data_IF_275980444149
#
_entry.id   IF_275980444149
#
_cell.length_a   1.000
_cell.length_b   1.000
_cell.length_c   1.000
_cell.angle_alpha   90.00
_cell.angle_beta   90.00
_cell.angle_gamma   90.00
#
_symmetry.space_group_name_H-M   'P 1'
#
loop_
_entity.id
_entity.type
_entity.pdbx_description
1 polymer ?
#
# COMPACT_ATOMS: atom_id res chain seq x y z
N UNK A 1 4.21 22.35 -34.15
CA UNK A 1 3.91 21.26 -32.52
C UNK A 1 4.90 21.14 -31.31
N UNK A 2 3.73 20.64 -30.55
CA UNK A 2 4.48 20.68 -29.01
C UNK A 2 5.16 19.05 -28.79
N UNK A 3 6.46 19.30 -28.38
CA UNK A 3 7.23 17.55 -28.12
C UNK A 3 5.96 17.13 -26.91
N UNK A 4 5.29 15.85 -27.34
CA UNK A 4 4.69 15.10 -26.98
C UNK A 4 5.82 14.00 -25.64
N UNK A 5 6.56 13.60 -26.22
CA UNK A 5 7.77 12.54 -25.86
C UNK A 5 7.74 12.79 -23.87
N UNK A 6 7.34 13.73 -23.40
CA UNK A 6 7.54 14.11 -21.67
C UNK A 6 5.98 14.87 -21.04
N UNK A 7 4.83 14.31 -22.30
CA UNK A 7 3.63 15.15 -21.58
C UNK A 7 3.20 13.66 -20.87
N UNK A 8 2.54 13.73 -19.76
CA UNK A 8 2.37 12.93 -18.97
C UNK A 8 0.85 11.98 -19.47
N UNK A 9 0.85 10.69 -19.19
CA UNK A 9 -0.12 9.71 -19.81
C UNK A 9 -1.86 10.35 -19.44
N UNK A 10 -1.83 11.26 -18.36
CA UNK A 10 -3.29 11.77 -17.62
C UNK A 10 -3.66 12.65 -18.69
N UNK A 11 -3.09 13.18 -19.18
CA UNK A 11 -2.86 14.49 -20.35
C UNK A 11 -3.34 13.77 -21.41
N UNK A 12 -1.97 12.84 -21.85
CA UNK A 12 -2.00 12.35 -23.60
C UNK A 12 -3.67 11.55 -23.74
N UNK A 13 -3.94 10.23 -22.87
CA UNK A 13 -5.13 9.55 -23.12
C UNK A 13 -6.79 10.32 -23.14
N UNK A 14 -6.66 11.70 -22.89
CA UNK A 14 -8.17 11.67 -22.85
C UNK A 14 -8.44 12.46 -23.81
N UNK A 15 -7.25 13.46 -24.72
CA UNK A 15 -7.19 13.64 -26.26
C UNK A 15 -7.45 12.83 -26.87
N UNK A 16 -6.43 11.47 -26.89
CA UNK A 16 -6.45 10.35 -27.56
C UNK A 16 -7.59 9.58 -27.74
N UNK A 17 -8.87 9.82 -26.64
CA UNK A 17 -10.58 9.08 -26.77
C UNK A 17 -11.18 9.95 -27.00
N UNK A 18 -11.01 11.54 -27.08
CA UNK A 18 -12.20 12.52 -27.89
C UNK A 18 -12.45 12.25 -28.83
N UNK A 19 -13.32 11.73 -29.10
CA UNK A 19 -13.65 11.96 -31.25
C UNK A 19 -14.02 13.64 -30.88
N UNK A 20 -12.98 13.64 -32.38
CA UNK A 20 -12.39 14.96 -32.86
C UNK A 20 -12.13 16.12 -32.39
N UNK A 21 -11.10 15.68 -31.49
CA UNK A 21 -9.57 16.25 -30.91
C UNK A 21 -9.06 16.54 -31.83
N UNK A 22 -8.13 18.15 -31.63
CA UNK A 22 -7.59 18.70 -33.05
C UNK A 22 -6.34 17.40 -33.29
N UNK A 23 -5.82 17.20 -32.06
CA UNK A 23 -4.40 16.01 -31.58
C UNK A 23 -4.93 14.66 -31.57
N UNK A 24 -6.21 14.36 -31.52
CA UNK A 24 -6.49 12.83 -31.33
C UNK A 24 -5.58 11.96 -31.97
N UNK A 25 -4.97 12.05 -33.22
CA UNK A 25 -4.07 10.99 -33.94
C UNK A 25 -2.75 11.02 -33.52
N UNK A 26 -2.30 12.55 -33.73
CA UNK A 26 -0.69 12.25 -32.54
C UNK A 26 -0.70 11.89 -31.64
N UNK A 27 -1.59 12.37 -30.23
CA UNK A 27 -1.91 11.54 -29.38
C UNK A 27 -1.57 10.01 -28.88
N UNK A 28 -2.56 9.20 -29.86
CA UNK A 28 -2.78 8.06 -30.07
C UNK A 28 -1.76 6.99 -30.70
N UNK A 29 -0.64 8.25 -31.51
CA UNK A 29 0.71 7.42 -31.88
C UNK A 29 1.56 7.52 -31.09
N UNK A 30 1.54 8.60 -29.85
CA UNK A 30 2.57 8.94 -28.92
C UNK A 30 2.72 7.73 -27.56
N UNK A 31 0.85 7.35 -27.38
CA UNK A 31 0.48 6.45 -26.61
C UNK A 31 1.05 5.06 -27.04
N UNK A 32 0.79 4.70 -28.60
CA UNK A 32 1.13 3.38 -29.04
C UNK A 32 2.27 3.27 -28.75
N UNK A 33 3.22 4.07 -29.53
CA UNK A 33 4.92 4.42 -29.11
C UNK A 33 5.63 4.24 -27.61
N UNK A 34 4.95 4.47 -26.68
CA UNK A 34 5.25 3.53 -25.51
C UNK A 34 5.08 2.72 -24.87
N UNK A 35 4.04 2.01 -25.57
CA UNK A 35 3.40 0.84 -25.07
C UNK A 35 4.54 0.05 -26.09
N UNK A 36 4.37 0.17 -27.50
CA UNK A 36 5.25 -0.95 -28.31
C UNK A 36 6.57 -0.69 -27.45
N UNK A 37 7.30 0.13 -26.85
CA UNK A 37 8.60 0.37 -26.39
C UNK A 37 8.55 -0.37 -25.11
N UNK A 38 7.82 -0.43 -24.10
CA UNK A 38 7.27 -1.27 -22.91
C UNK A 38 7.40 -2.72 -23.36
N UNK A 39 6.31 -3.32 -24.57
CA UNK A 39 6.49 -4.85 -24.87
C UNK A 39 7.53 -5.29 -25.55
N UNK A 40 8.62 -4.56 -26.38
CA UNK A 40 10.06 -4.87 -26.52
C UNK A 40 11.03 -4.72 -25.65
N UNK A 41 10.92 -4.23 -24.83
CA UNK A 41 11.33 -4.58 -23.43
C UNK A 41 11.43 -5.43 -22.35
N UNK A 42 9.83 -5.77 -22.34
CA UNK A 42 9.38 -7.10 -21.47
C UNK A 42 9.53 -8.02 -22.78
N UNK A 43 9.73 -8.18 -24.01
CA UNK A 43 10.10 -9.95 -24.41
C UNK A 43 11.24 -9.90 -24.25
N UNK A 44 12.58 -8.84 -24.33
CA UNK A 44 13.75 -9.20 -24.00
C UNK A 44 14.27 -9.59 -22.42
N UNK A 45 13.25 -8.84 -21.46
CA UNK A 45 13.25 -9.52 -20.19
C UNK A 45 12.38 -10.82 -20.18
N UNK A 46 12.68 -11.80 -20.81
CA UNK A 46 12.06 -12.93 -20.13
C UNK A 46 12.24 -13.31 -18.69
N UNK A 47 11.02 -13.69 -17.72
CA UNK A 47 11.07 -14.21 -16.39
C UNK A 47 12.06 -15.25 -16.59
N UNK A 48 13.11 -15.68 -15.28
CA UNK A 48 13.54 -17.00 -15.36
C UNK A 48 12.48 -17.84 -15.41
N UNK A 49 12.53 -18.50 -16.15
CA UNK A 49 11.78 -19.99 -16.24
C UNK A 49 12.22 -20.57 -14.56
N UNK A 50 11.33 -20.73 -14.07
CA UNK A 50 11.68 -21.90 -12.90
C UNK A 50 11.96 -23.06 -13.50
N UNK A 51 13.21 -22.92 -13.02
CA UNK A 51 14.23 -24.10 -13.67
C UNK A 51 13.59 -25.56 -13.08
N UNK A 52 12.88 -26.46 -14.13
CA UNK A 52 11.96 -27.62 -13.37
C UNK A 52 13.40 -28.83 -12.81
N UNK A 53 13.37 -28.66 -11.41
CA UNK A 53 15.04 -28.71 -11.07
C UNK A 53 15.52 -30.21 -11.66
N UNK A 54 15.74 -30.72 -12.27
CA UNK A 54 16.31 -31.98 -12.91
C UNK A 54 17.94 -31.59 -12.20
N UNK A 55 18.62 -32.59 -11.88
CA UNK A 55 19.95 -32.70 -11.46
C UNK A 55 20.94 -32.95 -12.61
N UNK A 56 21.15 -31.85 -13.16
CA UNK A 56 22.42 -32.12 -14.60
C UNK A 56 23.18 -31.46 -14.12
N UNK A 57 24.99 -32.21 -14.33
CA UNK A 57 25.97 -32.11 -14.26
C UNK A 57 26.57 -30.48 -14.50
N UNK A 58 27.52 -29.95 -13.50
CA UNK A 58 27.82 -28.26 -14.28
C UNK A 58 28.84 -28.51 -15.34
N UNK A 59 28.22 -27.81 -16.54
CA UNK A 59 29.37 -27.72 -17.55
C UNK A 59 28.45 -26.51 -18.45
N UNK A 60 28.79 -25.46 -18.13
CA UNK A 60 28.07 -24.31 -19.24
C UNK A 60 27.97 -23.04 -18.40
N UNK A 61 29.36 -22.54 -19.27
CA UNK A 61 29.64 -20.54 -18.90
C UNK A 61 28.64 -20.22 -19.41
N UNK A 62 27.45 -19.90 -18.32
CA UNK A 62 26.96 -18.60 -19.33
C UNK A 62 26.90 -17.21 -18.47
N UNK A 63 27.28 -16.44 -19.35
CA UNK A 63 27.43 -15.32 -19.71
C UNK A 63 26.70 -14.76 -18.52
N UNK A 64 27.43 -13.96 -17.19
CA UNK A 64 26.63 -13.29 -17.02
C UNK A 64 26.48 -11.45 -17.06
N UNK A 65 25.21 -11.61 -17.71
CA UNK A 65 24.95 -10.18 -18.59
C UNK A 65 24.69 -9.13 -16.83
N UNK A 66 26.29 -8.43 -16.91
CA UNK A 66 25.96 -7.33 -15.88
C UNK A 66 25.44 -6.11 -16.68
N UNK A 67 23.93 -6.45 -16.13
CA UNK A 67 23.01 -5.03 -16.42
C UNK A 67 23.67 -4.05 -15.10
N UNK A 68 24.12 -2.76 -16.85
CA UNK A 68 24.56 -1.18 -15.59
C UNK A 68 23.26 -0.94 -14.67
N UNK A 69 23.02 -0.14 -13.97
CA UNK A 69 22.14 0.39 -13.24
C UNK A 69 21.59 1.26 -14.26
N UNK A 70 21.88 2.00 -14.63
CA UNK A 70 21.27 2.68 -15.64
C UNK A 70 20.48 2.17 -16.77
N UNK A 71 20.32 1.24 -17.20
CA UNK A 71 19.99 -0.15 -17.73
C UNK A 71 18.85 -0.86 -17.18
N UNK A 72 18.75 -0.79 -15.90
CA UNK A 72 17.42 -0.95 -15.09
C UNK A 72 16.92 0.16 -14.67
N UNK A 73 17.08 1.53 -14.81
CA UNK A 73 16.24 3.08 -14.68
C UNK A 73 15.80 3.16 -15.93
N UNK A 74 16.67 2.62 -17.26
CA UNK A 74 15.83 3.44 -18.26
C UNK A 74 14.53 1.99 -18.53
N UNK A 75 14.65 1.00 -18.22
CA UNK A 75 13.98 -0.24 -18.26
C UNK A 75 12.57 -0.24 -17.37
N UNK A 76 12.86 0.66 -16.17
CA UNK A 76 11.77 1.22 -15.26
C UNK A 76 10.87 1.98 -15.75
N UNK A 77 11.84 2.96 -16.59
CA UNK A 77 10.83 4.46 -16.75
C UNK A 77 10.11 3.77 -18.21
N UNK A 78 10.35 2.83 -18.73
CA UNK A 78 9.45 2.40 -20.23
C UNK A 78 8.33 1.59 -19.60
N UNK A 79 8.34 0.82 -18.87
CA UNK A 79 7.34 -0.09 -18.31
C UNK A 79 6.02 0.94 -17.66
N UNK A 80 7.15 2.29 -16.61
CA UNK A 80 6.23 2.68 -15.62
C UNK A 80 5.21 3.90 -16.92
N UNK A 81 5.91 4.16 -18.31
CA UNK A 81 4.60 5.13 -18.96
C UNK A 81 3.64 4.04 -19.91
N UNK A 82 4.09 2.90 -19.73
CA UNK A 82 3.07 1.95 -20.34
C UNK A 82 1.95 1.47 -19.09
N UNK A 83 2.27 1.61 -17.61
CA UNK A 83 1.65 1.29 -16.40
C UNK A 83 0.96 2.61 -16.40
N UNK A 84 1.02 3.80 -16.65
CA UNK A 84 0.37 5.44 -16.29
C UNK A 84 -0.69 5.19 -17.23
N UNK A 85 -0.40 4.70 -18.55
CA UNK A 85 -1.87 4.71 -19.72
C UNK A 85 -2.60 3.95 -18.78
N UNK A 86 -2.61 2.69 -18.31
CA UNK A 86 -3.45 2.24 -17.90
C UNK A 86 -4.14 2.66 -16.41
N UNK A 87 -2.93 3.43 -16.31
CA UNK A 87 -3.39 4.40 -14.77
C UNK A 87 -4.43 5.40 -15.29
N UNK A 88 -4.20 6.18 -16.01
CA UNK A 88 -5.16 6.74 -16.90
C UNK A 88 -6.44 6.70 -17.02
N UNK A 89 -6.55 5.01 -18.10
CA UNK A 89 -7.74 4.52 -18.44
C UNK A 89 -8.64 4.15 -17.31
N UNK A 90 -8.13 3.86 -15.56
CA UNK A 90 -8.43 2.98 -14.52
C UNK A 90 -9.04 4.78 -13.98
N UNK A 91 -8.83 5.98 -14.31
CA UNK A 91 -8.92 6.78 -13.58
C UNK A 91 -10.33 7.61 -14.43
N UNK A 92 -10.40 7.72 -15.60
CA UNK A 92 -11.50 8.24 -16.36
C UNK A 92 -12.61 6.56 -15.69
N UNK A 93 -12.79 5.23 -15.86
CA UNK A 93 -13.67 4.23 -15.19
C UNK A 93 -13.87 4.98 -14.18
N UNK A 94 -13.23 4.98 -13.01
CA UNK A 94 -13.39 5.06 -11.84
C UNK A 94 -14.00 5.85 -11.40
N UNK A 95 -13.98 7.28 -12.26
CA UNK A 95 -14.58 8.97 -11.91
C UNK A 95 -16.25 8.35 -12.75
N UNK A 96 -16.33 7.33 -14.13
CA UNK A 96 -17.91 6.77 -14.13
C UNK A 96 -18.26 6.25 -13.14
N UNK A 97 -17.91 5.42 -13.04
CA UNK A 97 -18.56 4.14 -11.13
C UNK A 97 -18.74 5.45 -10.21
N UNK A 98 -17.80 6.27 -9.72
CA UNK A 98 -18.23 7.08 -8.69
C UNK A 98 -19.55 8.12 -9.28
N UNK A 99 -19.57 8.24 -10.77
CA UNK A 99 -20.92 9.40 -10.99
C UNK A 99 -21.88 8.05 -10.88
N UNK A 100 -22.03 7.11 -11.57
CA UNK A 100 -23.29 6.13 -11.68
C UNK A 100 -23.74 5.89 -10.54
N UNK A 101 -22.34 5.57 -9.40
CA UNK A 101 -22.91 5.43 -8.19
C UNK A 101 -23.96 6.35 -7.27
N UNK A 102 -23.88 7.64 -8.06
CA UNK A 102 -23.82 8.83 -7.45
C UNK A 102 -23.13 9.50 -5.98
N UNK A 103 -21.80 9.00 -6.04
CA UNK A 103 -21.21 9.18 -5.00
C UNK A 103 -19.68 10.30 -5.53
N UNK A 104 -19.84 11.12 -4.70
CA UNK A 104 -18.65 12.05 -5.46
C UNK A 104 -17.28 11.56 -4.87
N UNK A 105 -16.20 11.72 -5.09
CA UNK A 105 -14.91 10.85 -4.73
C UNK A 105 -14.45 11.56 -3.04
N UNK A 106 -14.94 12.58 -2.76
CA UNK A 106 -14.73 12.68 -1.10
C UNK A 106 -15.47 12.35 -0.20
N UNK A 107 -17.22 11.30 -0.86
CA UNK A 107 -17.89 10.88 -0.16
C UNK A 107 -17.87 9.62 0.12
N UNK A 108 -16.97 8.86 -0.72
CA UNK A 108 -16.66 7.27 -1.11
C UNK A 108 -16.44 7.19 0.81
N UNK A 109 -15.62 7.53 1.37
CA UNK A 109 -15.53 7.02 3.31
C UNK A 109 -16.04 8.00 3.92
N UNK A 110 -16.77 9.15 3.48
CA UNK A 110 -17.43 9.74 4.44
C UNK A 110 -19.08 9.59 4.45
N UNK A 111 -19.09 8.81 3.30
CA UNK A 111 -21.14 8.28 3.73
C UNK A 111 -21.24 6.89 3.35
N UNK A 112 -22.05 6.75 4.38
CA UNK A 112 -22.25 5.14 5.37
C UNK A 112 -22.65 4.21 4.13
N UNK A 113 -23.28 4.49 3.40
CA UNK A 113 -23.75 3.09 1.85
C UNK A 113 -22.99 3.44 0.36
N UNK A 114 -22.34 4.91 0.61
CA UNK A 114 -21.31 4.59 -0.56
C UNK A 114 -20.19 3.94 -1.15
N UNK A 115 -19.68 2.92 -0.18
CA UNK A 115 -18.88 1.81 -0.80
C UNK A 115 -19.53 0.99 -1.27
N UNK A 116 -20.69 0.94 -1.17
CA UNK A 116 -22.03 -0.67 -1.53
C UNK A 116 -22.38 0.28 -2.70
N UNK A 117 -22.90 1.32 -2.83
CA UNK A 117 -23.24 1.94 -4.50
C UNK A 117 -21.96 1.74 -5.23
N UNK A 118 -21.04 1.77 -4.74
CA UNK A 118 -19.86 1.52 -5.50
C UNK A 118 -19.74 0.09 -6.44
N UNK A 119 -19.62 -0.42 -5.18
CA UNK A 119 -19.75 -2.11 -5.41
C UNK A 119 -20.86 -2.40 -6.18
N UNK A 120 -22.00 -2.23 -5.93
CA UNK A 120 -23.15 -2.60 -6.78
C UNK A 120 -22.56 -2.06 -7.96
N UNK A 121 -22.52 -0.96 -8.52
CA UNK A 121 -21.73 -0.68 -9.82
C UNK A 121 -20.64 -1.47 -10.65
N UNK A 122 -19.82 -1.72 -9.71
CA UNK A 122 -18.58 -2.99 -10.34
C UNK A 122 -19.23 -3.95 -10.25
N UNK A 123 -20.21 -4.89 -9.91
CA UNK A 123 -20.89 -6.12 -9.97
C UNK A 123 -21.33 -5.68 -11.04
N UNK A 124 -22.01 -5.41 -11.48
CA UNK A 124 -22.89 -4.87 -12.34
C UNK A 124 -21.82 -4.53 -13.66
N UNK A 125 -20.78 -4.21 -13.79
CA UNK A 125 -19.95 -4.18 -14.62
C UNK A 125 -19.17 -5.76 -15.29
N UNK A 126 -19.31 -5.85 -13.97
CA UNK A 126 -18.43 -7.31 -13.66
C UNK A 126 -19.24 -8.32 -14.48
N UNK A 127 -20.59 -8.51 -14.24
CA UNK A 127 -21.80 -9.42 -15.12
C UNK A 127 -21.80 -9.33 -16.60
N UNK A 128 -21.41 -8.12 -17.02
CA UNK A 128 -21.55 -7.86 -18.52
C UNK A 128 -20.27 -9.12 -19.21
N UNK A 129 -19.67 -9.76 -18.84
CA UNK A 129 -18.66 -10.78 -18.89
C UNK A 129 -19.58 -11.89 -19.68
N UNK A 130 -20.57 -12.15 -19.28
CA UNK A 130 -21.27 -12.93 -19.17
C UNK A 130 -21.80 -13.69 -20.53
N UNK A 131 -21.20 -14.52 -21.36
CA UNK A 131 -21.89 -14.63 -22.65
C UNK A 131 -20.55 -14.61 -24.23
N UNK A 132 -19.12 -14.27 -23.79
CA UNK A 132 -18.05 -14.56 -24.39
C UNK A 132 -18.04 -12.89 -25.67
N UNK A 133 -18.66 -11.70 -24.82
CA UNK A 133 -18.64 -10.31 -25.04
C UNK A 133 -17.01 -9.86 -24.98
N UNK A 134 -16.25 -9.60 -25.85
CA UNK A 134 -15.21 -9.09 -25.87
C UNK A 134 -14.82 -7.92 -25.02
N UNK A 135 -16.18 -6.85 -24.93
CA UNK A 135 -16.54 -5.86 -25.04
C UNK A 135 -16.36 -5.83 -23.01
N UNK A 136 -17.44 -7.42 -22.56
CA UNK A 136 -17.44 -7.80 -21.51
C UNK A 136 -16.30 -7.82 -21.01
N UNK A 137 -15.44 -8.02 -21.25
CA UNK A 137 -14.18 -8.78 -20.99
C UNK A 137 -13.33 -7.64 -20.75
N UNK A 138 -13.58 -6.82 -21.07
CA UNK A 138 -12.58 -5.41 -20.90
C UNK A 138 -12.89 -4.98 -19.61
N UNK A 139 -14.74 -4.67 -19.66
CA UNK A 139 -15.52 -4.19 -18.52
C UNK A 139 -14.67 -4.49 -17.69
N UNK A 140 -15.02 -6.01 -17.32
CA UNK A 140 -14.47 -6.93 -16.04
C UNK A 140 -12.81 -6.57 -15.43
N UNK A 141 -12.19 -6.03 -16.92
CA UNK A 141 -10.93 -5.55 -16.34
C UNK A 141 -11.02 -4.26 -15.76
N UNK A 142 -11.52 -2.76 -16.49
CA UNK A 142 -11.87 -2.32 -16.13
C UNK A 142 -12.77 -2.00 -14.73
N UNK A 143 -13.72 -2.68 -14.51
CA UNK A 143 -14.09 -3.21 -12.87
C UNK A 143 -13.01 -3.45 -11.87
N UNK A 144 -12.31 -4.60 -12.35
CA UNK A 144 -11.58 -4.98 -11.50
C UNK A 144 -10.37 -3.43 -10.85
N UNK A 145 -9.92 -3.12 -12.04
CA UNK A 145 -8.97 -2.13 -11.66
C UNK A 145 -9.29 -0.64 -10.91
N UNK A 146 -10.73 -0.74 -11.18
CA UNK A 146 -11.49 -0.06 -10.34
C UNK A 146 -11.89 0.00 -8.46
N UNK A 147 -12.03 -1.80 -8.42
CA UNK A 147 -12.03 -1.91 -7.48
C UNK A 147 -10.80 -1.72 -6.79
N UNK A 148 -9.60 -2.13 -7.07
CA UNK A 148 -8.56 -1.74 -6.78
C UNK A 148 -8.01 -0.91 -6.39
N UNK A 149 -8.36 0.53 -7.16
CA UNK A 149 -8.25 1.58 -7.16
C UNK A 149 -9.41 2.21 -6.37
N UNK A 150 -10.26 2.25 -5.87
CA UNK A 150 -11.62 3.04 -5.09
C UNK A 150 -11.21 2.02 -3.83
N UNK A 151 -11.46 0.79 -3.84
CA UNK A 151 -11.66 0.17 -2.51
C UNK A 151 -10.25 -1.19 -2.49
N UNK A 152 -9.24 -1.22 -2.66
CA UNK A 152 -7.91 -1.76 -2.15
C UNK A 152 -6.81 -1.06 -2.07
N UNK A 153 -5.59 -1.74 -1.68
CA UNK A 153 -4.25 -1.32 -1.26
C UNK A 153 -3.98 -0.50 -2.52
N UNK A 154 -3.08 0.35 -2.42
CA UNK A 154 -2.67 1.07 -3.60
C UNK A 154 -1.62 0.58 -4.23
N UNK A 155 -1.04 -0.51 -3.26
CA UNK A 155 0.20 -1.67 -3.92
C UNK A 155 -0.26 -2.64 -5.12
N UNK A 156 -1.83 -2.89 -4.34
CA UNK A 156 -1.99 -3.58 -5.31
C UNK A 156 -2.16 -3.39 -6.74
N UNK A 157 -3.40 -2.40 -7.18
CA UNK A 157 -3.45 -1.79 -8.18
C UNK A 157 -2.00 -1.54 -9.07
N UNK A 158 -1.06 -0.87 -8.28
CA UNK A 158 0.32 -0.84 -9.23
C UNK A 158 0.87 -2.21 -9.67
N UNK A 159 1.34 -3.43 -8.32
CA UNK A 159 1.39 -4.57 -9.05
C UNK A 159 1.21 -5.46 -9.91
N UNK A 160 -0.59 -5.23 -10.12
CA UNK A 160 -1.08 -5.76 -11.50
C UNK A 160 -0.98 -5.14 -12.57
N UNK A 161 -1.39 -3.06 -12.32
CA UNK A 161 -1.23 -2.70 -13.55
C UNK A 161 0.54 -2.90 -14.07
N UNK A 162 1.22 -3.17 -12.85
CA UNK A 162 2.91 -2.86 -13.85
C UNK A 162 2.92 -4.52 -14.26
N UNK A 163 2.07 -5.32 -13.96
CA UNK A 163 2.43 -7.06 -14.52
C UNK A 163 2.11 -7.03 -15.92
N UNK A 164 1.07 -6.19 -15.81
CA UNK A 164 -0.15 -6.11 -17.45
C UNK A 164 0.63 -4.98 -18.45
N UNK A 165 1.50 -4.11 -18.03
CA UNK A 165 2.13 -2.75 -18.70
C UNK A 165 3.14 -3.85 -19.48
N UNK A 166 2.86 -3.66 -21.41
CA UNK A 166 3.43 -4.22 -22.25
C UNK A 166 3.05 -5.81 -22.54
N UNK A 167 2.54 -6.05 -21.49
CA UNK A 167 2.27 -8.09 -21.83
C UNK A 167 0.81 -7.97 -22.19
N UNK A 168 -0.20 -7.09 -21.96
CA UNK A 168 -1.65 -6.86 -22.58
C UNK A 168 -1.27 -6.86 -23.83
N UNK A 169 -2.57 -7.96 -23.99
CA UNK A 169 -2.81 -7.97 -25.80
C UNK A 169 -3.64 -7.00 -26.43
N UNK A 170 -3.04 -6.65 -27.64
CA UNK A 170 -3.51 -5.36 -28.25
C UNK A 170 -4.69 -5.47 -28.70
N UNK A 171 -5.89 -5.84 -28.45
CA UNK A 171 -6.97 -6.19 -28.78
C UNK A 171 -7.75 -5.71 -27.49
N UNK A 172 -7.53 -6.16 -26.34
CA UNK A 172 -8.08 -5.99 -25.11
C UNK A 172 -7.64 -4.52 -24.98
N UNK A 173 -6.72 -3.97 -25.04
CA UNK A 173 -6.16 -2.93 -24.56
C UNK A 173 -6.80 -2.32 -25.40
N UNK A 174 -7.17 -1.93 -26.59
CA UNK A 174 -8.59 -1.24 -27.55
C UNK A 174 -9.52 -1.45 -27.23
N UNK A 175 -10.19 -2.35 -26.33
CA UNK A 175 -11.13 -2.75 -26.17
C UNK A 175 -11.63 -2.38 -24.26
N UNK A 176 -10.10 -1.74 -23.79
CA UNK A 176 -10.50 -1.27 -22.34
C UNK A 176 -10.70 0.43 -22.79
N UNK A 177 -9.83 0.73 -23.84
CA UNK A 177 -9.90 2.06 -24.41
C UNK A 177 -11.19 2.33 -24.70
N UNK A 178 -11.93 1.88 -25.64
CA UNK A 178 -13.35 1.68 -26.06
C UNK A 178 -14.66 2.28 -24.80
N UNK A 179 -13.88 1.43 -23.98
CA UNK A 179 -14.81 1.32 -22.21
C UNK A 179 -14.78 2.82 -21.74
N UNK A 180 -13.73 3.06 -21.90
CA UNK A 180 -13.09 4.45 -21.32
C UNK A 180 -13.44 5.89 -22.24
N UNK A 181 -13.41 5.63 -23.76
CA UNK A 181 -14.15 6.39 -24.52
C UNK A 181 -15.70 6.62 -24.26
N UNK A 182 -16.45 5.74 -24.27
CA UNK A 182 -17.62 5.52 -24.00
C UNK A 182 -17.74 6.30 -22.60
N UNK A 183 -17.89 5.88 -21.29
CA UNK A 183 -17.31 6.73 -19.76
C UNK A 183 -16.85 7.95 -20.07
N UNK A 184 -16.05 8.53 -20.78
CA UNK A 184 -15.50 9.90 -21.06
C UNK A 184 -16.86 11.00 -21.30
N UNK A 185 -17.09 10.29 -22.06
CA UNK A 185 -18.46 10.91 -23.04
C UNK A 185 -19.45 11.03 -21.80
N UNK A 186 -19.40 10.41 -21.04
CA UNK A 186 -20.66 10.36 -20.52
C UNK A 186 -20.37 11.55 -18.74
N UNK A 187 -19.34 11.66 -18.26
CA UNK A 187 -18.96 12.47 -17.28
C UNK A 187 -19.43 13.45 -17.40
N UNK A 188 -19.87 14.27 -16.41
CA UNK A 188 -20.82 15.57 -16.38
C UNK A 188 -20.49 16.29 -14.88
N UNK A 189 -20.59 17.95 -14.72
CA UNK A 189 -20.66 18.15 -13.85
C UNK A 189 -19.03 17.99 -13.03
N UNK A 190 -19.32 17.38 -11.58
CA UNK A 190 -18.07 17.35 -10.43
C UNK A 190 -16.85 16.15 -11.35
N UNK A 191 -17.70 15.12 -11.63
CA UNK A 191 -17.31 14.14 -12.36
C UNK A 191 -16.19 14.18 -13.55
N UNK A 192 -16.08 15.49 -13.83
CA UNK A 192 -15.68 15.07 -15.17
C UNK A 192 -14.38 15.11 -14.66
N UNK A 193 -13.16 14.81 -16.05
CA UNK A 193 -11.31 14.38 -15.71
C UNK A 193 -11.18 15.63 -15.63
N UNK A 194 -11.15 16.47 -16.25
CA UNK A 194 -10.80 18.16 -15.75
C UNK A 194 -10.75 19.11 -14.38
N UNK A 195 -12.34 18.81 -13.72
CA UNK A 195 -12.46 18.89 -12.35
C UNK A 195 -11.48 18.14 -11.43
N UNK A 196 -11.76 17.01 -11.69
CA UNK A 196 -11.15 15.52 -10.34
C UNK A 196 -9.25 15.96 -10.87
N UNK A 197 -9.08 16.37 -11.90
CA UNK A 197 -7.47 16.91 -11.92
C UNK A 197 -6.96 18.25 -11.53
N UNK A 198 -8.47 19.11 -11.55
CA UNK A 198 -8.17 20.28 -10.96
C UNK A 198 -8.18 20.48 -9.19
N UNK A 199 -8.77 19.69 -8.30
CA UNK A 199 -8.50 19.61 -7.04
C UNK A 199 -7.45 18.65 -6.77
N UNK A 200 -6.45 19.62 -6.35
CA UNK A 200 -5.03 18.49 -5.64
C UNK A 200 -5.60 18.07 -4.41
N UNK A 201 -6.01 16.74 -4.41
CA UNK A 201 -5.97 15.91 -2.37
C UNK A 201 -6.91 14.90 -2.34
N UNK A 202 -7.55 14.03 -3.68
CA UNK A 202 -8.07 13.40 -3.21
C UNK A 202 -7.50 12.20 -3.70
N UNK A 203 -7.18 10.52 -2.58
CA UNK A 203 -6.34 9.76 -2.62
C UNK A 203 -6.86 8.72 -3.75
N UNK A 204 -5.30 8.36 -3.86
CA UNK A 204 -5.05 7.85 -4.64
C UNK A 204 -5.15 8.29 -6.63
N UNK A 205 -3.96 8.53 -6.68
CA UNK A 205 -3.45 8.91 -8.13
C UNK A 205 -2.76 7.46 -9.19
N UNK A 206 -3.72 6.71 -9.51
CA UNK A 206 -3.32 5.48 -10.47
C UNK A 206 -2.07 5.91 -11.46
N UNK A 207 -2.43 7.31 -12.07
CA UNK A 207 -1.61 7.68 -13.31
C UNK A 207 -0.32 8.49 -13.57
N UNK A 208 0.29 8.98 -11.88
CA UNK A 208 1.41 9.33 -11.35
C UNK A 208 2.73 8.91 -12.25
N UNK A 209 3.82 8.94 -12.37
CA UNK A 209 4.48 7.96 -12.68
C UNK A 209 5.21 8.31 -10.85
N UNK A 210 5.68 7.06 -10.75
CA UNK A 210 6.04 6.56 -9.30
C UNK A 210 7.61 5.64 -10.05
N UNK A 211 8.50 6.34 -9.32
CA UNK A 211 9.70 5.47 -9.23
C UNK A 211 9.72 4.10 -8.41
N UNK A 212 10.05 3.31 -8.48
CA UNK A 212 9.83 2.08 -7.74
C UNK A 212 10.66 2.23 -6.52
N UNK A 213 12.04 2.80 -6.60
CA UNK A 213 12.81 3.05 -5.33
C UNK A 213 12.06 4.34 -4.70
N UNK A 214 10.77 4.77 -5.01
CA UNK A 214 10.17 6.07 -4.18
C UNK A 214 9.22 5.36 -3.67
N UNK A 215 9.02 3.94 -3.33
CA UNK A 215 8.31 3.30 -2.58
C UNK A 215 9.07 3.27 -1.13
N UNK A 216 10.00 3.25 -1.45
CA UNK A 216 10.67 3.29 0.11
C UNK A 216 11.02 4.51 1.18
N UNK A 217 10.54 5.63 0.75
CA UNK A 217 9.98 7.14 0.85
C UNK A 217 9.04 7.05 1.21
N UNK A 218 8.21 7.03 3.02
CA UNK A 218 7.61 6.79 3.61
C UNK A 218 6.13 6.89 2.87
N UNK A 219 5.46 6.27 1.72
CA UNK A 219 4.49 6.90 1.22
C UNK A 219 3.09 6.73 1.96
N UNK A 220 2.90 6.28 2.95
CA UNK A 220 2.09 6.12 4.19
C UNK A 220 1.69 7.11 4.66
N UNK A 221 3.04 7.66 5.37
CA UNK A 221 3.10 8.90 6.05
C UNK A 221 2.40 10.30 4.84
N UNK A 222 2.95 10.71 3.58
CA UNK A 222 2.97 11.56 2.68
C UNK A 222 1.38 11.44 2.40
N UNK A 223 0.35 10.35 2.39
CA UNK A 223 -0.56 9.90 2.22
C UNK A 223 -1.35 10.16 3.36
N UNK A 224 -0.91 10.08 4.57
CA UNK A 224 -1.46 10.38 5.86
C UNK A 224 -1.73 11.95 6.08
N UNK A 225 -0.18 12.76 5.67
CA UNK A 225 -0.21 14.08 5.85
C UNK A 225 -1.49 14.95 5.37
N UNK A 226 -1.49 14.35 3.98
CA UNK A 226 -2.45 15.37 2.76
C UNK A 226 -1.87 16.17 2.69
N UNK A 227 -0.54 16.15 2.46
CA UNK A 227 0.59 17.08 1.82
C UNK A 227 0.71 17.06 0.40
N UNK A 228 0.07 17.55 -0.46
CA UNK A 228 0.33 17.81 -1.89
C UNK A 228 2.06 18.84 -1.75
N UNK A 229 2.69 17.93 -1.95
CA UNK A 229 4.09 18.53 -2.47
C UNK A 229 5.57 18.42 -1.67
N UNK A 230 5.14 18.39 -0.52
CA UNK A 230 6.48 17.98 0.03
C UNK A 230 6.69 16.63 1.00
N UNK A 231 7.45 15.69 0.10
CA UNK A 231 8.02 14.74 0.58
C UNK A 231 8.22 14.59 1.91
N UNK A 232 8.26 13.91 3.20
CA UNK A 232 8.89 14.38 4.54
C UNK A 232 9.98 13.49 4.06
N UNK A 233 11.50 13.87 4.97
CA UNK A 233 12.46 12.93 4.29
C UNK A 233 12.71 12.15 6.03
N UNK A 234 13.76 11.23 5.61
CA UNK A 234 13.91 10.49 6.93
C UNK A 234 14.88 11.29 7.90
N UNK A 235 15.28 12.14 7.48
CA UNK A 235 16.09 12.88 8.36
C UNK A 235 14.92 13.90 8.81
N UNK A 236 14.06 14.18 8.58
CA UNK A 236 12.94 14.98 9.29
C UNK A 236 12.28 14.28 10.51
N UNK A 237 11.76 13.17 9.99
CA UNK A 237 11.46 12.10 10.61
C UNK A 237 12.12 11.54 12.13
N UNK A 238 13.71 11.30 11.76
CA UNK A 238 14.59 11.10 12.84
C UNK A 238 14.88 12.20 13.62
N UNK A 239 14.49 13.53 13.74
CA UNK A 239 14.51 14.39 14.06
C UNK A 239 13.66 15.11 15.44
N UNK A 240 12.45 14.74 14.37
CA UNK A 240 10.72 14.72 15.15
C UNK A 240 11.14 13.61 16.47
N UNK A 241 11.60 12.71 15.85
CA UNK A 241 11.68 11.21 17.28
C UNK A 241 12.25 11.89 18.02
N UNK A 242 14.07 12.22 17.92
CA UNK A 242 15.11 12.58 19.13
C UNK A 242 14.32 13.73 19.59
N UNK A 243 13.69 14.62 19.29
CA UNK A 243 12.84 15.91 20.21
C UNK A 243 11.98 15.25 21.00
N UNK A 244 11.39 14.38 20.59
CA UNK A 244 9.99 13.45 20.91
C UNK A 244 10.87 13.39 22.39
N UNK A 245 11.26 12.28 22.30
CA UNK A 245 12.54 11.38 23.22
C UNK A 245 12.51 11.89 24.21
N UNK A 246 13.72 13.05 23.80
CA UNK A 246 13.91 14.01 24.80
C UNK A 246 13.09 14.62 25.68
N UNK A 247 11.72 15.22 25.30
CA UNK A 247 9.93 15.47 25.52
C UNK A 247 9.63 14.55 26.77
N UNK A 248 9.79 13.14 26.59
CA UNK A 248 9.18 12.03 27.30
C UNK A 248 10.36 11.99 28.11
N UNK A 249 11.75 11.86 28.30
CA UNK A 249 12.44 11.58 29.07
C UNK A 249 12.24 12.33 30.16
N UNK A 250 12.33 14.33 29.83
CA UNK A 250 12.48 15.02 31.16
C UNK A 250 10.75 14.52 32.12
N UNK A 251 9.64 14.59 30.94
CA UNK A 251 8.04 14.37 31.63
C UNK A 251 8.57 12.76 32.88
N UNK A 252 9.32 12.23 32.30
CA UNK A 252 9.73 10.56 32.81
C UNK A 252 10.74 10.76 34.09
N UNK A 253 11.22 12.01 34.14
CA UNK A 253 12.16 12.07 35.00
C UNK A 253 11.82 13.18 36.03
N UNK A 254 10.15 13.40 36.04
CA UNK A 254 9.46 13.79 36.83
C UNK A 254 8.44 12.93 37.98
N UNK A 255 8.73 11.71 37.44
CA UNK A 255 8.13 10.86 37.85
C UNK A 255 8.91 9.33 38.66
N UNK A 256 9.14 9.54 39.97
CA UNK A 256 10.02 8.38 40.56
C UNK A 256 9.55 7.17 39.80
N UNK A 257 10.64 6.18 39.77
CA UNK A 257 9.87 4.42 39.01
C UNK A 257 9.51 3.45 40.63
N UNK A 258 8.18 3.05 39.85
CA UNK A 258 8.04 2.13 40.98
C UNK A 258 9.40 0.92 41.42
N UNK A 259 9.05 0.30 43.16
CA UNK A 259 9.80 -0.49 43.17
C UNK A 259 9.67 -1.80 42.29
N UNK A 260 11.13 -1.81 41.94
CA UNK A 260 11.54 -3.12 40.81
C UNK A 260 10.53 -4.61 41.42
N UNK A 261 9.43 -4.91 40.36
CA UNK A 261 8.74 -5.93 40.18
C UNK A 261 9.55 -6.83 39.29
N UNK A 262 9.32 -7.99 39.93
CA UNK A 262 10.18 -8.89 38.81
C UNK A 262 9.62 -8.91 36.99
N UNK A 263 10.33 -9.25 36.20
CA UNK A 263 10.12 -9.04 35.11
C UNK A 263 9.40 -10.24 34.52
N UNK A 264 8.01 -9.93 34.20
CA UNK A 264 7.48 -11.19 33.94
C UNK A 264 7.07 -10.90 32.39
N UNK A 265 6.33 -12.10 31.60
CA UNK A 265 5.91 -11.95 30.45
C UNK A 265 5.06 -10.90 30.12
N UNK A 266 3.95 -10.14 30.99
CA UNK A 266 2.92 -9.25 30.76
C UNK A 266 3.85 -8.12 31.01
N UNK A 267 5.23 -7.78 31.58
CA UNK A 267 5.67 -6.26 32.26
C UNK A 267 6.68 -6.09 30.56
N UNK A 268 7.27 -7.77 30.29
CA UNK A 268 7.76 -7.45 29.05
C UNK A 268 6.70 -6.76 27.41
N UNK A 269 5.77 -7.22 27.59
CA UNK A 269 4.62 -6.60 26.27
C UNK A 269 4.18 -5.42 26.75
N UNK A 270 4.58 -4.53 28.16
CA UNK A 270 4.14 -3.20 28.75
C UNK A 270 5.58 -2.54 27.52
N UNK A 271 6.80 -3.11 27.88
CA UNK A 271 8.07 -2.50 27.45
C UNK A 271 7.99 -2.57 26.21
N UNK A 272 7.67 -3.34 25.45
CA UNK A 272 7.52 -3.05 23.73
C UNK A 272 6.29 -2.24 23.61
N UNK A 273 5.35 -2.19 24.18
CA UNK A 273 4.31 -1.02 24.32
C UNK A 273 4.68 0.49 24.07
N UNK A 274 5.37 0.75 25.30
CA UNK A 274 6.28 1.75 25.57
C UNK A 274 6.55 2.23 24.90
N UNK A 275 7.92 1.32 23.86
CA UNK A 275 8.44 1.25 23.06
C UNK A 275 8.34 1.99 22.36
N UNK A 276 7.11 1.39 21.34
CA UNK A 276 6.17 1.63 20.19
C UNK A 276 5.53 3.36 20.53
N UNK A 277 5.04 3.48 21.59
CA UNK A 277 4.22 4.51 21.95
C UNK A 277 5.67 5.62 21.74
N UNK A 278 6.60 5.86 22.08
CA UNK A 278 7.82 6.90 22.36
C UNK A 278 7.74 7.15 20.76
N UNK A 279 8.46 5.94 20.24
CA UNK A 279 8.39 6.10 18.44
C UNK A 279 7.23 6.93 18.12
N UNK A 280 6.24 6.30 17.91
CA UNK A 280 4.82 6.69 17.51
C UNK A 280 4.58 8.02 17.55
N UNK A 281 5.00 8.76 18.70
CA UNK A 281 4.43 10.20 19.02
C UNK A 281 5.62 10.82 17.94
N UNK A 282 6.77 10.53 17.73
CA UNK A 282 7.54 11.34 16.91
C UNK A 282 6.85 11.53 15.58
N UNK A 283 6.11 10.35 15.09
CA UNK A 283 5.64 10.58 13.84
C UNK A 283 4.13 11.47 14.02
N UNK A 284 3.06 11.10 14.91
CA UNK A 284 2.31 12.01 15.41
C UNK A 284 2.79 13.15 15.44
N UNK A 285 3.62 13.67 15.61
CA UNK A 285 4.63 15.23 15.68
C UNK A 285 4.15 15.71 14.73
N UNK A 286 5.08 15.28 13.38
CA UNK A 286 5.01 15.86 12.07
C UNK A 286 3.39 15.78 11.42
N UNK A 287 2.71 14.79 11.64
CA UNK A 287 1.47 14.80 11.41
C UNK A 287 0.75 16.11 11.37
N UNK A 288 0.93 16.18 12.20
CA UNK A 288 -0.33 17.77 12.38
C UNK A 288 -1.27 17.76 12.62
N UNK A 289 -1.91 16.62 12.06
CA UNK A 289 -3.80 16.25 12.44
C UNK A 289 -3.71 15.03 12.98
N UNK A 290 -4.74 15.33 13.74
CA UNK A 290 -5.38 13.07 13.99
C UNK A 290 -6.48 12.80 13.22
N UNK A 291 -6.94 13.10 12.08
CA UNK A 291 -7.82 12.97 11.64
C UNK A 291 -7.58 10.85 10.69
N UNK A 292 -8.61 10.52 10.85
CA UNK A 292 -8.26 9.02 10.18
C UNK A 292 -8.95 9.28 8.68
N UNK A 293 -7.78 8.89 8.06
CA UNK A 293 -7.87 8.51 6.47
C UNK A 293 -7.86 7.19 6.25
N UNK A 294 -8.77 7.44 5.15
CA UNK A 294 -8.64 5.83 4.26
C UNK A 294 -8.04 6.20 2.67
N UNK A 295 -6.87 5.76 2.63
CA UNK A 295 -6.21 6.01 1.77
C UNK A 295 -5.86 7.62 0.93
N UNK A 296 -5.38 8.16 2.07
CA UNK A 296 -5.36 9.69 2.11
C UNK A 296 -6.76 10.57 2.46
N UNK A 297 -8.22 9.93 2.39
CA UNK A 297 -9.22 10.52 2.37
C UNK A 297 -9.44 10.82 3.91
N UNK A 298 -9.64 11.93 4.14
CA UNK A 298 -10.42 12.00 5.53
C UNK A 298 -11.59 11.49 6.03
N UNK A 299 -11.44 11.09 6.76
CA UNK A 299 -13.27 10.45 7.40
C UNK A 299 -13.54 10.89 8.60
N UNK A 300 -15.19 11.43 8.32
CA UNK A 300 -15.58 12.38 9.59
C UNK A 300 -15.19 11.81 10.63
N UNK A 301 -15.47 12.46 11.84
CA UNK A 301 -15.04 12.03 12.85
C UNK A 301 -16.22 11.01 13.50
N UNK A 302 -17.34 11.38 13.42
CA UNK A 302 -18.47 10.74 13.41
C UNK A 302 -18.59 8.63 13.17
N UNK A 303 -17.90 8.92 12.30
CA UNK A 303 -17.74 7.72 11.64
C UNK A 303 -16.70 6.79 11.58
N UNK A 304 -15.56 7.27 12.05
CA UNK A 304 -14.57 6.80 12.52
C UNK A 304 -14.45 5.09 12.98
N UNK A 305 -15.16 5.07 14.01
CA UNK A 305 -15.84 3.76 14.86
C UNK A 305 -16.34 2.31 13.39
N UNK A 306 -16.87 3.12 12.67
CA UNK A 306 -18.12 2.45 11.99
C UNK A 306 -16.64 1.79 10.93
N UNK A 307 -16.09 3.08 10.33
CA UNK A 307 -15.08 2.77 9.21
C UNK A 307 -14.16 1.65 9.82
N UNK A 308 -13.52 1.90 11.27
CA UNK A 308 -12.45 0.69 11.62
C UNK A 308 -13.20 -0.47 11.62
N UNK A 309 -14.82 -0.65 12.36
CA UNK A 309 -15.51 -1.88 12.91
C UNK A 309 -15.84 -2.54 11.15
N UNK A 310 -16.15 -1.88 9.99
CA UNK A 310 -16.20 -2.17 8.74
C UNK A 310 -14.78 -2.83 8.43
N UNK A 311 -13.59 -2.24 8.36
CA UNK A 311 -12.32 -3.07 8.22
C UNK A 311 -11.94 -4.29 8.66
N UNK A 312 -11.88 -4.50 10.68
CA UNK A 312 -12.38 -5.10 11.09
C UNK A 312 -13.07 -6.67 10.47
N UNK A 313 -14.19 -6.17 10.09
CA UNK A 313 -15.25 -7.17 9.54
C UNK A 313 -14.51 -7.93 8.31
N UNK A 314 -14.03 -7.38 7.47
CA UNK A 314 -13.08 -7.26 6.06
C UNK A 314 -12.53 -7.87 6.34
N UNK A 315 -11.44 -7.74 7.31
CA UNK A 315 -10.33 -8.40 7.67
C UNK A 315 -10.77 -9.89 8.24
N UNK A 316 -11.84 -10.24 8.91
CA UNK A 316 -12.00 -11.53 9.81
C UNK A 316 -12.89 -12.18 8.36
N UNK A 317 -13.54 -11.75 7.66
CA UNK A 317 -14.64 -12.63 6.17
C UNK A 317 -13.50 -13.35 5.41
N UNK A 318 -12.31 -12.48 5.07
CA UNK A 318 -11.08 -13.09 4.49
C UNK A 318 -11.72 -13.23 2.66
N UNK A 319 -13.15 -12.64 2.54
CA UNK A 319 -13.72 -12.83 1.20
C UNK A 319 -13.26 -10.97 0.29
N UNK A 320 -13.29 -11.23 -1.24
CA UNK A 320 -12.68 -10.13 -1.64
C UNK A 320 -14.39 -8.95 -1.30
N UNK A 321 -15.03 -9.61 -1.19
CA UNK A 321 -16.34 -8.85 -1.09
C UNK A 321 -16.52 -7.78 -0.09
N UNK A 322 -15.98 -8.42 1.01
CA UNK A 322 -16.54 -7.44 2.47
C UNK A 322 -15.71 -5.92 2.73
N UNK A 323 -16.20 -5.53 2.11
CA UNK A 323 -15.33 -3.99 2.18
C UNK A 323 -14.02 -3.59 1.29
N UNK A 324 -13.72 -2.31 1.33
CA UNK A 324 -12.17 -2.63 0.79
C UNK A 324 -10.91 -2.53 1.85
N UNK A 325 -10.07 -3.16 1.32
CA UNK A 325 -8.75 -3.69 2.12
C UNK A 325 -7.72 -2.34 1.32
N UNK A 326 -7.94 -1.07 2.34
CA UNK A 326 -7.49 -0.18 2.12
C UNK A 326 -6.53 0.49 3.69
N UNK A 327 -5.36 1.56 2.88
CA UNK A 327 -4.53 2.26 4.00
C UNK A 327 -5.42 2.97 5.08
N UNK A 328 -5.98 2.39 6.04
CA UNK A 328 -6.13 3.16 7.12
C UNK A 328 -4.33 3.83 7.34
N UNK A 329 -4.80 5.05 8.03
CA UNK A 329 -3.94 5.46 8.29
C UNK A 329 -4.64 6.96 9.98
N UNK A 330 -4.13 7.43 10.87
CA UNK A 330 -4.54 8.17 11.79
C UNK A 330 -2.87 9.19 12.12
N UNK A 331 -3.23 10.25 11.89
CA UNK A 331 -2.05 10.57 12.55
C UNK A 331 -0.75 10.16 12.25
N UNK A 332 -0.65 10.16 10.88
CA UNK A 332 0.79 9.57 10.24
C UNK A 332 0.74 7.81 10.34
N UNK A 333 0.38 7.71 11.42
CA UNK A 333 0.29 6.12 12.00
C UNK A 333 -0.76 5.24 10.59
N UNK A 334 -0.08 4.05 10.14
CA UNK A 334 -0.97 2.77 9.46
C UNK A 334 -1.03 1.94 10.21
N UNK A 335 -2.43 1.84 10.14
CA UNK A 335 -2.92 0.44 10.73
C UNK A 335 -3.36 -0.61 9.90
N UNK A 336 -2.95 -1.66 9.95
CA UNK A 336 -3.48 -2.79 8.87
C UNK A 336 -4.35 -3.39 10.05
N UNK A 337 -5.52 -4.25 9.09
CA UNK A 337 -6.32 -5.21 9.82
C UNK A 337 -5.67 -6.43 9.51
N UNK A 338 -5.74 -7.80 9.94
CA UNK A 338 -5.48 -9.16 9.69
C UNK A 338 -6.29 -9.96 10.33
N UNK A 339 -6.68 -10.98 9.88
CA UNK A 339 -7.38 -12.34 11.00
C UNK A 339 -5.89 -13.68 11.34
N UNK A 340 -5.92 -13.43 12.24
CA UNK A 340 -4.74 -14.79 12.87
C UNK A 340 -5.17 -15.94 13.16
N UNK A 341 -5.09 -16.69 11.64
CA UNK A 341 -5.54 -17.99 11.86
C UNK A 341 -5.34 -19.46 12.96
N UNK A 342 -3.70 -18.67 13.53
CA UNK A 342 -3.67 -19.31 14.93
C UNK A 342 -4.25 -19.00 16.48
N UNK A 343 -4.84 -17.83 16.73
CA UNK A 343 -5.11 -17.17 17.43
C UNK A 343 -6.84 -17.50 17.14
N UNK A 344 -7.04 -17.74 16.18
CA UNK A 344 -8.93 -17.59 15.68
C UNK A 344 -9.59 -15.80 15.38
N UNK A 345 -8.88 -15.12 15.87
CA UNK A 345 -9.47 -13.79 15.79
C UNK A 345 -8.18 -12.37 15.20
N UNK A 346 -9.22 -11.51 14.82
CA UNK A 346 -8.53 -10.11 14.22
C UNK A 346 -7.51 -9.72 14.96
N UNK A 347 -6.27 -9.40 14.31
CA UNK A 347 -5.17 -8.74 15.07
C UNK A 347 -4.76 -7.08 14.27
N UNK A 348 -4.33 -6.54 15.29
CA UNK A 348 -3.91 -5.06 14.55
C UNK A 348 -2.47 -4.76 14.78
N UNK A 349 -2.12 -4.36 13.41
CA UNK A 349 -0.83 -4.03 13.68
C UNK A 349 -0.76 -2.13 13.40
N UNK A 350 0.00 -1.88 14.01
CA UNK A 350 -0.12 -0.06 14.23
C UNK A 350 1.49 0.10 13.61
N UNK A 351 1.59 0.62 12.70
CA UNK A 351 3.32 1.09 11.95
C UNK A 351 3.70 2.25 12.21
N UNK A 352 4.45 2.88 12.65
CA UNK A 352 5.03 4.21 12.70
C UNK A 352 6.34 4.18 12.38
N UNK A 353 6.24 3.96 10.57
CA UNK A 353 7.48 3.66 9.65
C UNK A 353 8.53 2.23 9.87
N UNK A 354 9.42 2.35 10.82
CA UNK A 354 9.68 0.70 10.41
C UNK A 354 9.60 -0.02 11.97
N UNK A 355 9.02 1.20 13.30
CA UNK A 355 8.17 0.15 14.03
C UNK A 355 7.16 -0.29 13.98
N UNK A 356 6.86 -1.93 14.23
CA UNK A 356 5.28 -2.42 14.54
C UNK A 356 4.84 -2.56 15.67
N UNK A 357 3.64 -2.39 15.92
CA UNK A 357 2.83 -3.06 17.27
C UNK A 357 2.39 -3.71 16.75
N UNK A 358 1.63 -4.83 17.08
CA UNK A 358 0.76 -5.86 17.28
C UNK A 358 -0.21 -6.79 18.58
N UNK A 359 -0.86 -6.00 18.26
CA UNK A 359 -2.35 -6.59 19.43
C UNK A 359 -3.73 -6.52 18.95
N UNK A 360 -4.53 -7.40 19.29
CA UNK A 360 -5.46 -8.02 19.63
C UNK A 360 -6.46 -6.57 19.39
N UNK A 361 -7.40 -6.56 18.35
CA UNK A 361 -8.17 -5.67 18.13
C UNK A 361 -8.67 -4.46 18.66
N UNK A 362 -9.71 -5.32 19.74
CA UNK A 362 -10.12 -4.36 21.16
C UNK A 362 -9.21 -3.45 21.78
N UNK A 363 -8.04 -3.61 21.87
CA UNK A 363 -7.02 -2.53 22.08
C UNK A 363 -6.51 -1.70 21.25
N UNK A 364 -7.24 -1.59 20.14
CA UNK A 364 -7.04 -0.27 18.84
C UNK A 364 -7.14 1.09 20.11
N UNK A 365 -8.79 1.13 20.46
CA UNK A 365 -8.80 2.59 21.17
C UNK A 365 -8.22 3.36 22.27
N UNK A 366 -8.11 2.39 23.30
CA UNK A 366 -6.75 2.40 23.94
C UNK A 366 -5.14 3.14 23.47
N UNK A 367 -5.08 2.74 22.28
CA UNK A 367 -3.96 2.98 21.90
C UNK A 367 -3.89 4.33 21.27
N UNK A 368 -4.71 4.10 20.68
CA UNK A 368 -4.85 5.74 19.76
C UNK A 368 -5.33 6.98 20.40
N UNK A 369 -6.56 6.47 21.86
CA UNK A 369 -6.56 7.88 22.80
C UNK A 369 -5.42 8.15 23.62
N UNK A 370 -4.14 7.37 24.05
CA UNK A 370 -2.55 7.75 24.03
C UNK A 370 -2.10 8.59 23.21
N UNK A 371 -2.21 8.12 21.92
CA UNK A 371 -1.40 8.69 20.64
C UNK A 371 -1.59 9.98 20.43
N UNK A 372 -2.91 10.02 20.47
CA UNK A 372 -3.98 11.05 19.75
C UNK A 372 -4.64 12.42 21.17
N UNK A 373 -4.08 12.51 22.03
CA UNK A 373 -3.88 13.33 23.37
C UNK A 373 -3.48 14.71 22.89
N UNK A 374 -4.47 15.66 22.82
CA UNK A 374 -3.26 17.01 23.41
C UNK A 374 -1.53 16.98 23.91
N UNK A 375 -0.79 17.26 22.80
CA UNK A 375 0.83 16.62 22.99
C UNK A 375 1.35 16.70 24.32
N UNK A 376 0.88 18.20 25.00
CA UNK A 376 1.64 18.20 26.38
C UNK A 376 1.19 16.80 27.21
N UNK A 377 -0.43 16.60 27.17
CA UNK A 377 -0.93 15.67 28.10
C UNK A 377 -0.26 13.48 27.21
N UNK A 378 0.04 13.78 26.19
CA UNK A 378 0.65 12.76 25.82
C UNK A 378 1.77 12.22 25.76
N UNK A 379 2.79 13.45 26.00
CA UNK A 379 3.86 13.40 26.63
C UNK A 379 3.91 12.84 28.11
N UNK A 380 3.18 13.39 28.70
CA UNK A 380 3.07 13.58 29.83
C UNK A 380 2.49 11.88 30.52
N UNK A 381 1.90 11.51 29.72
CA UNK A 381 1.32 9.83 29.98
C UNK A 381 2.29 8.92 29.57
N UNK A 382 3.15 8.85 28.51
CA UNK A 382 4.15 8.19 27.78
C UNK A 382 5.00 8.58 28.84
N UNK A 383 5.81 9.24 29.42
CA UNK A 383 6.38 9.72 30.55
C UNK A 383 6.04 9.14 31.71
N UNK A 384 5.14 8.97 32.04
CA UNK A 384 4.42 8.42 32.98
C UNK A 384 5.12 6.57 32.79
N UNK A 385 4.39 6.04 31.42
CA UNK A 385 4.67 4.78 31.26
C UNK A 385 6.36 4.20 30.83
N UNK A 386 6.94 5.21 30.23
CA UNK A 386 8.27 5.57 30.81
C UNK A 386 9.05 5.00 31.98
N UNK A 387 8.88 5.53 32.45
CA UNK A 387 9.02 6.07 34.35
C UNK A 387 8.75 4.12 35.14
N UNK A 388 7.40 3.93 34.84
CA UNK A 388 7.06 2.76 34.84
C UNK A 388 7.48 1.33 34.50
N UNK A 389 7.99 1.56 33.24
CA UNK A 389 7.92 0.26 32.45
C UNK A 389 8.90 0.03 31.57
N UNK A 390 9.46 1.31 30.92
CA UNK A 390 10.74 1.36 30.27
C UNK A 390 12.37 1.54 30.91
N UNK A 391 13.37 0.50 30.31
CA UNK A 391 14.59 1.28 30.71
C UNK A 391 14.83 1.95 30.24
N UNK A 392 14.92 3.63 30.53
CA UNK A 392 15.40 4.55 29.85
C UNK A 392 17.01 4.59 29.31
N UNK A 393 17.25 4.59 28.14
CA UNK A 393 18.22 4.39 27.53
C UNK A 393 18.61 5.90 27.83
N UNK A 394 19.83 6.06 28.59
CA UNK A 394 20.45 7.41 28.35
C UNK A 394 20.49 8.49 26.94
N UNK A 395 20.61 9.46 26.92
CA UNK A 395 20.80 9.96 25.37
C UNK A 395 22.50 10.08 24.88
N UNK A 396 22.29 8.89 24.14
CA UNK A 396 23.74 9.10 23.46
C UNK A 396 23.69 10.07 22.43
N UNK A 397 24.45 11.31 22.88
CA UNK A 397 24.70 12.41 22.51
C UNK A 397 26.17 11.65 21.15
N UNK A 398 25.98 11.99 19.72
CA UNK A 398 26.73 11.59 18.53
C UNK A 398 28.52 11.77 18.96
N UNK A 399 28.82 11.01 18.18
CA UNK A 399 30.08 10.87 17.46
C UNK A 399 29.84 10.52 16.00
N UNK A 400 30.11 11.11 14.94
CA UNK A 400 30.20 10.50 13.92
C UNK A 400 31.11 9.61 13.48
N UNK A 401 30.39 8.80 12.62
CA UNK A 401 31.19 7.23 12.64
C UNK A 401 32.14 7.24 11.10
N UNK A 402 33.37 8.11 11.25
CA UNK A 402 34.26 7.89 10.09
C UNK A 402 34.75 6.25 10.04
N UNK A 403 34.20 6.08 8.71
CA UNK A 403 34.27 4.72 7.67
C UNK A 403 36.17 4.28 8.08
N UNK A 404 36.28 2.91 8.03
CA UNK A 404 37.31 2.81 7.87
C UNK A 404 37.01 1.00 8.34
N UNK A 405 37.57 -0.11 6.98
CA UNK A 405 37.39 -1.49 7.29
C UNK A 405 38.18 -2.34 8.52
N UNK A 406 37.39 -2.85 8.66
CA UNK A 406 38.20 -4.25 9.66
C UNK A 406 37.91 -5.58 9.06
N UNK A 407 39.11 -5.94 8.44
CA UNK A 407 39.56 -7.28 8.55
C UNK A 407 39.28 -8.65 9.27
N UNK A 408 38.70 -9.33 8.66
CA UNK A 408 38.70 -10.84 8.60
C UNK A 408 39.40 -11.28 9.79
N UNK A 409 38.65 -12.23 11.03
CA UNK A 409 38.73 -12.85 11.85
C UNK A 409 37.98 -14.51 11.85
N UNK A 410 38.49 -15.54 11.34
CA UNK A 410 37.81 -16.86 11.41
C UNK A 410 37.69 -17.23 12.71
N UNK A 411 36.35 -17.56 13.70
CA UNK A 411 36.33 -18.23 14.37
C UNK A 411 35.18 -19.64 13.70
N UNK A 412 36.03 -20.98 14.01
CA UNK A 412 35.53 -22.13 14.01
C UNK A 412 34.16 -21.83 15.17
N UNK A 413 33.48 -23.30 14.74
CA UNK A 413 32.12 -23.05 16.06
C UNK A 413 31.78 -24.36 15.26
N UNK A 414 31.85 -25.33 15.95
CA UNK A 414 31.51 -26.75 16.08
C UNK A 414 29.94 -27.25 15.76
N UNK A 415 29.58 -28.35 14.76
CA UNK A 415 28.42 -29.03 14.14
C UNK A 415 27.78 -29.55 15.68
N UNK A 416 26.61 -29.69 15.62
CA UNK A 416 25.55 -30.59 16.82
C UNK A 416 25.21 -31.42 16.20
N UNK A 417 25.09 -32.50 16.08
CA UNK A 417 24.96 -34.05 15.59
C UNK A 417 23.33 -34.17 15.04
N UNK A 418 23.02 -34.26 13.95
CA UNK A 418 21.74 -34.89 14.13
C UNK A 418 21.09 -36.26 13.65
N UNK A 419 19.81 -35.89 14.80
CA UNK A 419 18.96 -37.44 14.37
C UNK A 419 18.56 -37.18 13.73
N UNK A 420 17.99 -38.58 12.99
CA UNK A 420 17.46 -39.32 11.82
C UNK A 420 16.13 -38.83 12.17
N UNK A 421 15.34 -38.63 10.49
CA UNK A 421 13.91 -38.65 10.96
C UNK A 421 12.91 -39.86 10.46
N UNK A 422 12.32 -40.44 11.69
CA UNK A 422 11.56 -41.44 11.46
C UNK A 422 10.02 -41.59 10.37
N UNK A 423 10.35 -42.05 9.60
CA UNK A 423 9.34 -41.97 8.26
C UNK A 423 7.72 -42.75 8.81
N UNK A 424 6.59 -41.66 8.51
CA UNK A 424 5.41 -41.41 8.69
C UNK A 424 4.42 -43.49 8.25
N UNK A 425 3.70 -43.59 9.06
CA UNK A 425 2.85 -44.87 9.17
C UNK A 425 1.96 -45.12 7.68
N UNK A 426 1.93 -46.54 6.85
CA UNK A 426 0.73 -45.79 5.98
C UNK A 426 -0.99 -46.00 6.48
N UNK A 427 -1.64 -45.03 6.15
CA UNK A 427 -2.54 -45.22 6.72
C UNK A 427 -3.75 -45.81 6.07
N UNK A 428 -4.35 -47.02 7.52
CA UNK A 428 -5.69 -47.44 7.74
C UNK A 428 -6.19 -47.51 6.50
N UNK A 429 -6.77 -48.25 5.80
CA UNK A 429 -8.38 -48.78 4.83
C UNK A 429 -9.64 -47.80 5.52
N UNK A 430 -10.76 -47.19 4.88
CA UNK A 430 -12.02 -46.79 5.62
C UNK A 430 -12.63 -47.98 5.61
N UNK A 431 -13.87 -48.03 6.57
CA UNK A 431 -14.36 -48.99 7.47
C UNK A 431 -16.16 -48.43 6.24
N UNK A 432 -16.93 -49.05 5.60
CA UNK A 432 -17.87 -49.09 5.40
C UNK A 432 -19.28 -48.98 6.11
N UNK A 433 -19.72 -48.11 5.56
CA UNK A 433 -21.34 -47.57 6.59
C UNK A 433 -22.14 -48.35 5.87
N UNK A 434 -23.32 -49.11 6.65
CA UNK A 434 -24.04 -49.69 6.34
C UNK A 434 -25.31 -48.59 5.57
N UNK A 435 -25.83 -49.12 4.60
CA UNK A 435 -27.40 -48.77 4.33
C UNK A 435 -28.13 -49.71 4.93
N UNK A 436 -29.24 -47.90 5.36
CA UNK A 436 -30.77 -48.66 5.63
C UNK A 436 -32.02 -47.35 4.49
#
# INVERSE_FOLDING_TARGET
MADLTDAPMIQLVPAALTPGHPDEAEHRAEIQRRWDLATALRSTVSPPTPATVRPQAPTSTTPMVNRSPQDSASVASTVESARCYLGALTEIHSLWVLQEAGVRPERLYAEPDAARQVIAVLERETARAEGYNPVGLAARHMAHWTDLALLREPRALYDDQTRQAGHMATALLEQCAWVCTDALARLHGPWTLQQALAVPGLGKQPYLFRDAASWDTLPTLDVALGRPGDTITRAELDRARAATRAEIAAAAAAHPPPPAAGVDERTQRRREEVAFLVEALGMVALAADSDLRVDGRPVARDLRDRVLGLHREAAAARTPSAVPTTTITVAGLRIDHAFDRTVGAVVVDIRADQAVLRFPAHRLPAVLDTLLQPRPNAITTVGRLVSRYGDVPAPVTTAPVTTAPATAAQVTSAQPARRPHRAPAPAAPPTPVPRR
#
